data_IF_750447788632
#
_entry.id   IF_750447788632
#
_cell.length_a   1.000
_cell.length_b   1.000
_cell.length_c   1.000
_cell.angle_alpha   90.00
_cell.angle_beta   90.00
_cell.angle_gamma   90.00
#
_symmetry.space_group_name_H-M   'P 1'
#
loop_
_entity.id
_entity.type
_entity.pdbx_description
1 polymer ?
#
# COMPACT_ATOMS: atom_id res chain seq x y z
N UNK A 1 -2.97 -32.67 -7.29
CA UNK A 1 -3.88 -31.96 -6.54
C UNK A 1 -3.75 -30.42 -6.94
N UNK A 2 -4.75 -30.08 -7.90
CA UNK A 2 -4.77 -28.43 -8.49
C UNK A 2 -5.11 -27.58 -6.93
N UNK A 3 -3.65 -26.54 -6.50
CA UNK A 3 -3.39 -26.10 -5.57
C UNK A 3 -4.16 -24.85 -5.67
N UNK A 4 -5.74 -24.52 -4.65
CA UNK A 4 -6.41 -23.11 -5.01
C UNK A 4 -5.06 -21.94 -4.77
N UNK A 5 -4.75 -21.81 -6.13
CA UNK A 5 -4.10 -20.47 -6.00
C UNK A 5 -5.23 -19.35 -5.15
N UNK A 6 -5.07 -18.92 -3.82
CA UNK A 6 -5.89 -18.38 -3.33
C UNK A 6 -6.07 -17.05 -3.89
N UNK A 7 -7.12 -17.13 -4.14
CA UNK A 7 -7.92 -15.46 -4.70
C UNK A 7 -8.12 -14.27 -4.20
N UNK A 8 -7.04 -14.23 -2.87
CA UNK A 8 -6.67 -13.53 -1.75
C UNK A 8 -6.16 -12.40 -2.43
N UNK A 9 -6.96 -10.95 -2.45
CA UNK A 9 -5.85 -9.79 -2.93
C UNK A 9 -5.02 -9.62 -1.78
N UNK A 10 -4.14 -9.10 -1.98
CA UNK A 10 -2.85 -9.06 -1.55
C UNK A 10 -2.17 -7.27 -1.26
N UNK A 11 -2.85 -6.85 -0.08
CA UNK A 11 -2.89 -5.90 0.49
C UNK A 11 -1.76 -5.05 0.54
N UNK A 12 -1.39 -3.59 -0.43
CA UNK A 12 -0.07 -3.40 -0.03
C UNK A 12 -0.48 -1.32 0.20
N UNK A 13 0.56 -1.08 0.85
CA UNK A 13 0.49 0.44 1.17
C UNK A 13 1.44 1.39 1.32
N UNK A 14 1.51 2.37 0.56
CA UNK A 14 2.04 3.60 0.90
C UNK A 14 1.21 4.71 1.65
N UNK A 15 2.33 4.31 3.15
CA UNK A 15 1.90 5.32 4.39
C UNK A 15 2.84 6.51 4.31
N UNK A 16 1.50 7.58 3.91
CA UNK A 16 1.92 9.28 4.24
C UNK A 16 0.64 9.93 4.47
N UNK A 17 1.56 10.99 5.40
CA UNK A 17 0.21 12.56 4.98
C UNK A 17 0.12 13.30 3.90
N UNK A 18 0.94 13.12 2.92
CA UNK A 18 0.86 13.66 1.69
C UNK A 18 0.11 13.35 0.61
N UNK A 19 -0.73 13.86 -0.17
CA UNK A 19 -1.71 12.78 -1.00
C UNK A 19 -1.14 13.02 -1.71
N UNK A 20 0.18 14.30 -2.77
CA UNK A 20 0.61 14.05 -3.93
C UNK A 20 1.78 13.34 -3.70
N UNK A 21 2.14 12.92 -3.03
CA UNK A 21 3.58 12.21 -2.86
C UNK A 21 3.17 10.91 -2.44
N UNK A 22 1.84 10.09 -1.61
CA UNK A 22 0.98 9.02 -2.01
C UNK A 22 0.96 8.71 -3.72
N UNK A 23 0.61 9.25 -4.17
CA UNK A 23 0.31 8.96 -5.44
C UNK A 23 0.77 8.90 -6.17
N UNK A 24 2.04 9.84 -6.48
CA UNK A 24 2.87 9.89 -7.29
C UNK A 24 4.05 8.54 -6.83
N UNK A 25 4.08 8.25 -5.71
CA UNK A 25 4.71 6.46 -5.22
C UNK A 25 3.33 5.51 -5.64
N UNK A 26 2.38 6.07 -5.90
CA UNK A 26 1.68 4.79 -6.25
C UNK A 26 1.45 4.62 -7.68
N UNK A 27 2.15 5.77 -8.73
CA UNK A 27 2.03 5.90 -10.06
C UNK A 27 3.54 5.17 -10.27
N UNK A 28 4.71 5.24 -9.70
CA UNK A 28 5.87 4.82 -9.45
C UNK A 28 5.78 3.37 -9.60
N UNK A 29 4.77 2.96 -8.40
CA UNK A 29 5.19 1.26 -8.33
C UNK A 29 4.23 0.73 -9.54
N UNK A 30 3.24 1.62 -10.13
CA UNK A 30 2.77 1.23 -11.33
C UNK A 30 3.30 1.50 -12.42
N UNK A 31 4.26 2.05 -12.83
CA UNK A 31 4.94 2.46 -13.65
C UNK A 31 5.99 0.70 -14.22
N UNK A 32 6.92 0.34 -12.75
CA UNK A 32 7.62 -0.36 -12.25
C UNK A 32 7.37 -2.01 -12.59
N UNK A 33 5.94 -2.05 -12.40
CA UNK A 33 5.07 -3.30 -12.24
C UNK A 33 4.68 -3.76 -13.95
N UNK A 34 4.02 -2.49 -14.60
CA UNK A 34 3.81 -2.93 -15.85
C UNK A 34 5.69 -2.84 -16.58
N UNK A 35 6.23 -2.34 -16.43
CA UNK A 35 8.05 -2.73 -17.25
C UNK A 35 8.16 -4.05 -16.72
N UNK A 36 7.79 -4.57 -15.52
CA UNK A 36 7.94 -6.33 -15.47
C UNK A 36 6.83 -6.66 -15.95
N UNK A 37 6.33 -6.20 -16.49
CA UNK A 37 5.31 -7.47 -17.26
C UNK A 37 3.64 -7.73 -16.54
N UNK A 38 3.43 -6.85 -15.44
CA UNK A 38 2.31 -6.94 -14.67
C UNK A 38 1.33 -6.00 -15.22
N UNK A 39 0.52 -6.74 -15.38
CA UNK A 39 -1.17 -5.31 -15.93
C UNK A 39 -1.67 -4.43 -14.54
N UNK A 40 -2.09 -3.77 -14.77
CA UNK A 40 -3.14 -2.96 -14.05
C UNK A 40 -4.35 -3.33 -14.38
N UNK A 41 -4.61 -3.64 -13.90
CA UNK A 41 -6.45 -4.56 -13.54
C UNK A 41 -7.65 -2.98 -13.44
N UNK A 42 -6.99 -2.13 -12.52
CA UNK A 42 -7.67 -1.57 -11.70
C UNK A 42 -7.36 -0.21 -11.22
N UNK A 43 -7.98 0.87 -11.68
CA UNK A 43 -6.94 2.39 -11.08
C UNK A 43 -8.01 3.36 -10.85
N UNK A 44 -7.56 3.69 -9.43
CA UNK A 44 -8.40 4.99 -8.66
C UNK A 44 -7.91 5.75 -8.22
N UNK A 45 -7.73 7.23 -8.53
CA UNK A 45 -6.58 7.90 -8.12
C UNK A 45 -7.42 9.40 -7.78
N UNK A 46 -7.36 10.13 -6.35
CA UNK A 46 -7.90 10.66 -5.71
C UNK A 46 -7.43 11.68 -5.23
N UNK A 47 -7.36 13.03 -5.22
CA UNK A 47 -6.58 14.00 -3.89
C UNK A 47 -7.43 13.96 -2.74
N UNK A 48 -8.14 13.77 -2.48
CA UNK A 48 -9.31 13.80 -1.39
C UNK A 48 -8.65 12.93 0.00
N UNK A 49 -8.04 13.81 1.10
CA UNK A 49 -7.45 12.98 2.82
C UNK A 49 -8.78 11.64 2.76
N UNK A 50 -9.69 11.97 2.95
CA UNK A 50 -11.03 10.81 2.99
C UNK A 50 -10.85 9.73 1.96
N UNK A 51 -10.08 9.96 0.81
CA UNK A 51 -10.64 8.79 -0.41
C UNK A 51 -9.35 8.28 -0.90
N UNK A 52 -9.37 7.14 -0.70
CA UNK A 52 -7.56 6.52 -1.09
C UNK A 52 -7.87 6.64 -2.26
N UNK A 53 -6.16 6.96 -3.10
CA UNK A 53 -6.32 6.33 -3.86
C UNK A 53 -5.46 4.94 -4.16
N UNK A 54 -6.25 4.12 -5.18
CA UNK A 54 -6.19 2.36 -5.04
C UNK A 54 -5.59 2.11 -6.47
N UNK A 55 -4.53 0.90 -6.75
CA UNK A 55 -4.08 0.11 -7.63
C UNK A 55 -4.55 -1.53 -7.72
N UNK A 56 -4.81 -2.22 -8.79
CA UNK A 56 -4.77 -3.50 -8.79
C UNK A 56 -3.88 -3.66 -10.22
N UNK A 57 -3.15 -5.05 -9.69
CA UNK A 57 -2.33 -5.74 -11.04
C UNK A 57 -2.60 -7.15 -10.44
N UNK A 58 -2.43 -7.33 -12.04
CA UNK A 58 -2.69 -9.02 -12.18
C UNK A 58 -2.52 -10.34 -11.42
N UNK A 59 -1.48 -9.79 -10.98
CA UNK A 59 -0.52 -10.16 -9.88
C UNK A 59 -1.16 -10.89 -8.66
N UNK A 60 -2.43 -9.92 -8.53
CA UNK A 60 -3.34 -10.12 -7.20
C UNK A 60 -2.81 -9.04 -5.71
N UNK A 61 -1.82 -8.19 -6.42
CA UNK A 61 -1.30 -7.28 -5.49
C UNK A 61 -2.69 -5.88 -5.58
N UNK A 62 -3.03 -4.96 -4.19
CA UNK A 62 -3.44 -4.28 -4.64
C UNK A 62 -2.54 -3.04 -3.77
N UNK A 63 -2.23 -2.02 -4.10
CA UNK A 63 -1.49 -0.83 -3.69
C UNK A 63 -2.51 0.18 -3.41
N UNK A 64 -2.79 0.92 -2.18
CA UNK A 64 -3.16 1.57 -1.73
C UNK A 64 -2.91 2.66 -0.91
N UNK A 65 -3.30 4.43 -0.66
CA UNK A 65 -2.11 5.47 -0.31
C UNK A 65 -2.98 5.19 1.11
N UNK A 66 -2.54 5.48 2.29
CA UNK A 66 -3.11 5.84 3.69
C UNK A 66 -2.55 6.76 4.39
N UNK A 67 -3.43 7.74 4.82
CA UNK A 67 -3.25 8.94 5.42
C UNK A 67 -3.25 8.44 7.03
N UNK A 68 -2.40 8.92 7.52
CA UNK A 68 -2.20 8.65 9.18
C UNK A 68 -3.44 9.67 9.62
N UNK A 69 -3.39 11.02 9.51
CA UNK A 69 -4.39 11.35 9.88
C UNK A 69 -5.87 11.70 9.59
N UNK A 70 -5.82 10.30 9.01
CA UNK A 70 -7.65 10.44 8.21
C UNK A 70 -7.83 9.30 8.99
N UNK A 71 -7.69 9.07 10.44
CA UNK A 71 -7.95 8.13 10.98
C UNK A 71 -8.56 6.60 11.05
N UNK A 72 -7.01 6.63 9.84
CA UNK A 72 -6.83 4.40 9.19
C UNK A 72 -6.55 4.14 10.31
N UNK A 73 -7.42 3.57 11.11
CA UNK A 73 -7.45 2.35 12.00
C UNK A 73 -7.76 0.82 11.62
N UNK A 74 -6.66 -0.17 12.07
CA UNK A 74 -6.90 -1.65 11.53
C UNK A 74 -6.94 -2.36 10.19
N UNK A 75 -6.11 -1.41 9.19
CA UNK A 75 -5.77 -1.50 8.13
C UNK A 75 -4.81 -2.84 8.09
N UNK A 76 -5.01 -3.86 7.21
CA UNK A 76 -3.77 -5.24 7.15
C UNK A 76 -3.39 -4.94 5.86
N UNK A 77 -2.02 -5.34 5.69
CA UNK A 77 -1.49 -5.26 4.76
C UNK A 77 -0.11 -6.19 4.95
N UNK A 78 0.74 -6.63 3.63
CA UNK A 78 1.66 -7.05 3.55
C UNK A 78 2.97 -6.54 2.88
N UNK A 79 2.92 -5.39 2.34
CA UNK A 79 3.90 -4.72 1.65
C UNK A 79 3.52 -3.02 2.50
N UNK A 80 4.76 -2.34 2.72
CA UNK A 80 4.57 -1.06 3.50
C UNK A 80 5.53 -0.12 2.54
N UNK A 81 5.48 0.99 2.14
CA UNK A 81 5.92 1.92 1.68
C UNK A 81 5.70 3.40 2.71
N UNK A 82 6.82 3.77 3.89
CA UNK A 82 6.60 5.01 4.31
C UNK A 82 7.33 5.88 3.88
N UNK A 83 6.37 7.23 4.08
CA UNK A 83 7.55 8.46 3.67
C UNK A 83 8.14 8.86 5.16
N UNK A 84 9.45 8.60 5.09
CA UNK A 84 10.25 8.97 6.13
C UNK A 84 9.77 10.35 6.07
N UNK A 85 10.02 11.58 5.69
CA UNK A 85 10.14 13.04 5.92
C UNK A 85 8.87 13.03 6.60
N UNK A 86 7.55 13.09 6.40
CA UNK A 86 6.01 13.06 6.71
C UNK A 86 5.54 11.92 8.36
N UNK A 87 5.85 11.27 8.43
CA UNK A 87 5.28 10.12 8.97
C UNK A 87 6.47 8.98 9.65
N UNK A 88 6.00 8.74 10.69
CA UNK A 88 6.79 7.59 11.72
C UNK A 88 6.50 6.40 11.11
N UNK A 89 7.20 5.28 11.69
CA UNK A 89 7.23 3.79 11.76
C UNK A 89 6.15 3.54 13.11
N UNK A 90 6.35 4.44 14.04
CA UNK A 90 5.73 3.92 15.58
C UNK A 90 3.83 4.92 15.40
N UNK A 91 3.71 6.24 14.07
CA UNK A 91 2.63 5.98 13.94
C UNK A 91 1.54 5.17 13.02
N UNK A 92 2.68 4.32 12.08
CA UNK A 92 2.25 3.17 11.39
C UNK A 92 1.59 2.39 12.27
N UNK A 93 2.30 1.86 13.20
CA UNK A 93 2.01 0.33 14.13
C UNK A 93 1.26 0.81 14.44
N UNK A 94 0.85 2.07 15.17
CA UNK A 94 -0.39 2.98 16.26
C UNK A 94 -1.98 2.57 15.45
N UNK A 95 -1.50 2.79 14.00
CA UNK A 95 -2.82 3.63 13.21
C UNK A 95 -3.08 1.64 12.60
N UNK A 96 -2.03 0.88 12.19
CA UNK A 96 -2.35 0.22 11.41
C UNK A 96 -1.70 -1.75 11.69
N UNK A 97 -2.58 -2.38 11.78
CA UNK A 97 -2.28 -3.57 12.94
C UNK A 97 -2.07 -4.72 11.35
N UNK A 98 -0.86 -5.29 11.52
CA UNK A 98 -0.28 -6.85 10.92
C UNK A 98 -1.39 -7.29 10.70
N UNK A 99 -1.70 -8.60 9.80
CA UNK A 99 -2.45 -9.37 9.96
C UNK A 99 -2.04 -10.36 10.97
N UNK A 100 -2.75 -10.78 11.63
CA UNK A 100 -2.63 -12.32 12.59
C UNK A 100 -1.54 -12.22 13.50
N UNK A 101 -1.30 -13.06 14.40
CA UNK A 101 -0.29 -13.62 15.15
C UNK A 101 0.76 -13.75 14.50
N UNK A 102 1.32 -13.89 13.78
CA UNK A 102 2.47 -13.84 13.36
C UNK A 102 3.26 -13.96 12.06
N UNK A 103 3.06 -12.78 11.15
CA UNK A 103 3.01 -12.48 9.91
C UNK A 103 2.84 -11.02 9.50
N UNK A 104 4.21 -10.48 9.60
CA UNK A 104 4.75 -9.23 9.01
C UNK A 104 5.23 -9.85 7.63
N UNK A 105 5.14 -9.68 7.12
CA UNK A 105 5.40 -10.83 5.33
C UNK A 105 6.55 -10.11 4.70
N UNK A 106 6.87 -8.39 4.73
CA UNK A 106 8.11 -7.74 4.45
C UNK A 106 8.41 -6.87 5.17
N UNK A 107 9.90 -6.62 5.33
CA UNK A 107 10.19 -5.13 6.26
C UNK A 107 9.56 -4.38 4.96
N UNK A 108 9.21 -2.97 5.99
CA UNK A 108 8.74 -1.78 5.56
C UNK A 108 9.79 -1.46 4.94
N UNK A 109 9.87 -0.56 3.72
CA UNK A 109 10.75 0.27 2.96
C UNK A 109 10.53 1.96 2.97
N UNK A 110 11.55 2.38 3.61
CA UNK A 110 11.50 3.73 3.87
C UNK A 110 11.60 4.65 2.39
N UNK A 111 11.27 5.92 2.34
CA UNK A 111 11.10 6.67 1.15
C UNK A 111 11.14 7.83 1.33
N UNK A 112 11.72 8.64 0.42
CA UNK A 112 12.30 10.15 0.94
C UNK A 112 13.02 10.52 1.89
N UNK A 113 14.45 9.45 1.99
CA UNK A 113 15.25 9.64 3.02
C UNK A 113 15.91 10.89 3.03
#
# INVERSE_FOLDING_TARGET
MQGACSNQIVKCIIYTSDMDVGINKLLEIEKDKNESGIETVFKGISKSCYIRSEIRFSDGEEWITVNPNAGARGYRWRKAWIDANNTTISQLYSNIVPCGSDYQWEDYKLFNL
#
